data_IF_739837275451
#
_entry.id   IF_739837275451
#
_cell.length_a   1.000
_cell.length_b   1.000
_cell.length_c   1.000
_cell.angle_alpha   90.00
_cell.angle_beta   90.00
_cell.angle_gamma   90.00
#
_symmetry.space_group_name_H-M   'P 1'
#
loop_
_entity.id
_entity.type
_entity.pdbx_description
1 polymer ?
#
# COMPACT_ATOMS: atom_id res chain seq x y z
N UNK A 1 5.25 12.75 10.76
CA UNK A 1 6.05 12.53 9.31
C UNK A 1 5.79 13.14 8.04
N UNK A 2 6.32 13.27 7.33
CA UNK A 2 5.99 13.63 5.85
C UNK A 2 5.06 12.07 4.96
N UNK A 3 4.24 11.97 4.71
CA UNK A 3 3.81 10.83 3.91
C UNK A 3 4.97 10.80 2.97
N UNK A 4 5.17 9.31 2.54
CA UNK A 4 5.88 8.51 1.25
C UNK A 4 4.98 7.50 0.65
N UNK A 5 4.66 7.78 -0.75
CA UNK A 5 4.07 6.91 -1.45
C UNK A 5 5.17 5.80 -1.57
N UNK A 6 6.00 5.92 -2.26
CA UNK A 6 6.77 4.66 -2.31
C UNK A 6 6.87 3.47 -0.92
N UNK A 7 7.02 4.06 0.03
CA UNK A 7 6.76 3.74 1.48
C UNK A 7 5.78 2.76 1.61
N UNK A 8 4.62 3.48 1.05
CA UNK A 8 2.93 2.85 1.56
C UNK A 8 2.68 1.49 0.51
N UNK A 9 3.55 2.15 -0.96
CA UNK A 9 3.58 0.71 -1.73
C UNK A 9 4.20 -0.77 -1.06
N UNK A 10 5.54 0.01 -1.10
CA UNK A 10 6.16 -1.25 -0.12
C UNK A 10 5.77 -2.36 0.99
N UNK A 11 5.00 -1.06 1.79
CA UNK A 11 4.21 -1.63 2.80
C UNK A 11 3.15 -3.32 2.60
N UNK A 12 2.64 -2.47 1.63
CA UNK A 12 1.09 -3.26 1.04
C UNK A 12 1.36 -4.33 0.24
N UNK A 13 2.21 -4.24 -0.66
CA UNK A 13 2.94 -5.62 -1.06
C UNK A 13 3.51 -6.35 0.03
N UNK A 14 4.17 -6.05 0.48
CA UNK A 14 4.95 -6.86 1.41
C UNK A 14 4.26 -7.57 2.95
N UNK A 15 3.04 -7.11 2.79
CA UNK A 15 1.90 -7.40 3.72
C UNK A 15 1.19 -8.41 2.97
N UNK A 16 0.49 -7.89 1.90
CA UNK A 16 0.30 -9.27 0.59
C UNK A 16 0.73 -10.51 1.07
N UNK A 17 2.57 -10.44 0.30
CA UNK A 17 2.61 -11.31 0.33
C UNK A 17 3.33 -11.99 1.98
N UNK A 18 2.69 -11.50 3.05
CA UNK A 18 3.07 -11.86 4.14
C UNK A 18 2.05 -12.54 4.55
N UNK A 19 0.94 -12.37 4.21
CA UNK A 19 -0.38 -12.76 4.47
C UNK A 19 -0.63 -14.52 3.91
N UNK A 20 -0.04 -15.45 4.51
CA UNK A 20 -0.36 -16.91 3.87
C UNK A 20 -1.28 -17.78 4.23
N UNK A 21 -1.62 -17.55 5.12
CA UNK A 21 -2.76 -18.14 5.82
C UNK A 21 -4.06 -16.91 6.55
N UNK A 22 -5.52 -17.24 6.34
CA UNK A 22 -6.41 -16.48 6.31
C UNK A 22 -6.66 -16.51 7.58
N UNK A 23 -7.25 -15.61 8.04
CA UNK A 23 -7.75 -15.63 10.08
C UNK A 23 -6.69 -15.30 10.66
N UNK A 24 -5.66 -15.36 10.54
CA UNK A 24 -3.97 -15.67 11.41
C UNK A 24 -3.99 -14.16 11.73
N UNK A 25 -4.08 -13.82 13.41
CA UNK A 25 -3.24 -12.63 13.44
C UNK A 25 -1.76 -12.10 13.70
N UNK A 26 -1.09 -11.14 12.63
CA UNK A 26 -0.26 -11.35 13.31
C UNK A 26 0.02 -9.79 14.24
N UNK A 27 1.10 -10.07 14.84
CA UNK A 27 1.49 -9.37 15.81
C UNK A 27 3.18 -8.64 15.66
N UNK A 28 3.39 -7.71 15.31
CA UNK A 28 4.77 -7.07 14.78
C UNK A 28 4.69 -6.55 15.87
N UNK A 29 6.21 -7.20 16.84
CA UNK A 29 6.64 -6.28 17.85
C UNK A 29 8.41 -5.69 17.87
N UNK A 30 8.74 -6.53 16.75
CA UNK A 30 9.93 -5.70 16.57
C UNK A 30 10.11 -5.24 14.94
N UNK A 31 9.70 -4.22 14.45
CA UNK A 31 10.00 -3.98 12.97
C UNK A 31 10.59 -4.14 12.58
N UNK A 32 12.17 -3.71 12.84
CA UNK A 32 13.34 -4.27 12.21
C UNK A 32 13.60 -5.37 11.97
N UNK A 33 13.28 -6.19 12.91
CA UNK A 33 13.75 -7.99 12.40
C UNK A 33 12.83 -8.49 11.79
N UNK A 34 11.38 -8.26 12.24
CA UNK A 34 10.31 -8.79 11.56
C UNK A 34 9.48 -8.22 10.55
N UNK A 35 9.58 -7.08 9.97
CA UNK A 35 9.49 -6.41 9.32
C UNK A 35 9.93 -5.07 8.57
N UNK A 36 11.35 -5.33 8.01
CA UNK A 36 12.08 -4.30 7.53
C UNK A 36 11.88 -4.29 5.91
N UNK A 37 11.72 -2.55 5.82
CA UNK A 37 12.00 -2.61 4.38
C UNK A 37 13.22 -1.29 4.27
N UNK A 38 14.22 -1.55 3.21
CA UNK A 38 15.28 -1.13 3.14
C UNK A 38 15.24 0.31 2.38
N UNK A 39 15.60 0.86 3.21
CA UNK A 39 15.88 2.67 3.08
C UNK A 39 14.90 3.27 3.83
N UNK A 40 14.27 2.61 4.91
CA UNK A 40 13.13 3.45 5.73
C UNK A 40 13.78 2.78 7.24
N UNK A 41 13.15 3.52 8.24
CA UNK A 41 13.48 3.55 9.60
C UNK A 41 11.96 2.77 10.02
N UNK A 42 11.89 2.26 11.12
CA UNK A 42 10.84 1.66 11.65
C UNK A 42 9.79 2.69 12.09
N UNK A 43 10.40 3.94 12.74
CA UNK A 43 9.31 4.81 12.76
C UNK A 43 8.63 4.83 11.77
N UNK A 44 9.31 4.93 10.65
CA UNK A 44 8.74 5.61 9.16
C UNK A 44 7.42 4.61 8.82
N UNK A 45 8.21 3.58 9.05
CA UNK A 45 7.05 2.29 8.47
C UNK A 45 5.88 1.73 9.25
N UNK A 46 6.23 2.23 10.82
CA UNK A 46 4.95 2.62 11.69
C UNK A 46 3.95 3.40 11.43
N UNK A 47 4.73 4.96 10.76
CA UNK A 47 4.04 5.74 10.73
C UNK A 47 2.78 5.44 9.15
N UNK A 48 3.43 4.88 8.31
CA UNK A 48 3.13 4.91 6.77
C UNK A 48 2.19 3.89 7.04
N UNK A 49 2.20 2.30 7.69
CA UNK A 49 1.59 1.66 8.25
C UNK A 49 0.00 1.88 9.06
N UNK A 50 0.13 2.80 10.09
CA UNK A 50 -0.80 4.10 10.65
C UNK A 50 -1.52 4.55 9.30
N UNK A 51 -1.28 5.11 8.29
CA UNK A 51 -1.83 5.59 7.56
C UNK A 51 -3.04 4.57 6.20
N UNK A 52 -2.04 3.59 6.37
CA UNK A 52 -2.81 2.77 6.10
C UNK A 52 -4.29 1.93 6.55
N UNK A 53 -4.03 1.97 8.10
CA UNK A 53 -4.66 1.66 8.59
C UNK A 53 -5.96 2.25 9.15
N UNK A 54 -5.64 3.79 8.82
CA UNK A 54 -6.92 4.76 8.87
C UNK A 54 -7.52 4.81 7.50
N UNK A 55 -6.93 4.18 6.47
CA UNK A 55 -7.97 4.24 5.30
C UNK A 55 -8.51 2.74 4.63
N UNK A 56 -8.43 1.75 6.35
CA UNK A 56 -9.53 1.00 6.11
C UNK A 56 -8.61 -0.29 5.48
N UNK A 57 -7.52 -0.10 4.66
CA UNK A 57 -6.66 -1.07 3.26
C UNK A 57 -6.34 -2.11 4.49
N UNK A 58 -6.59 -2.53 5.41
CA UNK A 58 -5.57 -3.68 6.23
C UNK A 58 -7.02 -3.54 7.59
N UNK A 59 -6.92 -4.95 7.65
CA UNK A 59 -7.99 -5.56 9.00
C UNK A 59 -6.92 -6.13 10.45
N UNK A 60 -7.05 -4.53 11.39
CA UNK A 60 -6.28 -4.68 12.34
C UNK A 60 -6.21 -5.57 13.26
N UNK A 61 -7.81 -6.43 13.28
CA UNK A 61 -8.04 -7.24 14.34
C UNK A 61 -8.24 -6.75 15.30
N UNK A 62 -9.09 -5.34 15.59
CA UNK A 62 -9.05 -4.21 16.38
C UNK A 62 -8.61 -3.72 17.26
N UNK A 63 -6.79 -3.83 17.00
CA UNK A 63 -6.02 -2.94 18.05
C UNK A 63 -5.27 -2.05 16.84
N UNK A 64 -5.34 -0.70 17.11
CA UNK A 64 -4.78 0.15 16.28
C UNK A 64 -3.92 1.51 17.54
N UNK A 65 -3.97 1.07 18.26
CA UNK A 65 -3.31 2.21 19.82
C UNK A 65 -1.72 2.29 20.39
N UNK A 66 -1.19 1.11 19.63
CA UNK A 66 0.18 1.05 20.37
C UNK A 66 1.54 1.82 19.24
N UNK A 67 1.85 2.58 19.46
CA UNK A 67 3.03 3.26 18.88
C UNK A 67 4.41 2.37 18.76
N UNK A 68 4.56 1.24 18.46
CA UNK A 68 5.58 1.01 18.35
C UNK A 68 4.95 -0.42 18.19
N UNK A 69 4.11 -0.71 18.08
CA UNK A 69 3.85 -2.34 17.12
C UNK A 69 2.23 -2.26 16.55
N UNK A 70 2.64 -3.11 14.95
CA UNK A 70 0.96 -3.20 14.27
C UNK A 70 0.75 -4.65 14.42
N UNK A 71 -0.63 -4.81 14.45
CA UNK A 71 -1.28 -5.88 14.02
C UNK A 71 -2.25 -5.78 12.89
N UNK A 72 -2.15 -7.24 12.16
CA UNK A 72 -2.36 -7.31 10.67
C UNK A 72 -3.17 -8.59 10.77
N UNK A 73 -3.91 -8.77 10.15
CA UNK A 73 -5.02 -9.94 9.88
C UNK A 73 -5.21 -10.31 8.77
N UNK A 74 -5.18 -8.96 7.41
CA UNK A 74 -5.25 -9.10 5.92
C UNK A 74 -5.50 -8.05 5.35
N UNK A 75 -5.19 -7.74 3.76
CA UNK A 75 -5.43 -7.02 3.68
C UNK A 75 -7.08 -6.90 3.39
N UNK A 76 -7.38 -5.92 3.20
CA UNK A 76 -9.37 -5.56 3.10
C UNK A 76 -9.56 -5.59 1.16
N UNK A 77 -10.56 -5.56 0.84
CA UNK A 77 -10.89 -5.40 -0.71
C UNK A 77 -9.81 -4.59 -1.13
N UNK A 78 -10.24 -3.40 -0.63
CA UNK A 78 -9.54 -1.77 -1.25
C UNK A 78 -8.10 -2.14 -0.50
N UNK A 79 -7.83 -2.64 0.00
CA UNK A 79 -6.27 -2.86 0.12
C UNK A 79 -5.78 -3.66 -0.75
N UNK A 80 -6.65 -4.91 -1.19
CA UNK A 80 -6.43 -5.40 -2.36
C UNK A 80 -6.11 -5.01 -3.83
N UNK A 81 -7.68 -3.96 -4.19
CA UNK A 81 -7.63 -2.86 -4.73
C UNK A 81 -6.05 -2.14 -5.37
N UNK A 82 -5.50 -1.66 -4.06
CA UNK A 82 -4.34 -0.46 -4.23
C UNK A 82 -3.59 -1.61 -4.49
N UNK A 83 -2.79 -2.70 -3.64
CA UNK A 83 -1.57 -3.71 -4.11
C UNK A 83 -1.81 -3.54 -5.94
N UNK A 84 -2.82 -4.19 -6.53
CA UNK A 84 -2.88 -4.73 -7.65
C UNK A 84 -2.90 -3.34 -8.66
N UNK A 85 -3.37 -2.06 -8.24
CA UNK A 85 -2.91 -1.07 -8.99
C UNK A 85 -1.48 -0.13 -9.10
N UNK A 86 -0.53 -1.02 -8.16
CA UNK A 86 0.44 -0.70 -7.84
C UNK A 86 1.50 -1.19 -8.04
N UNK A 87 1.30 -2.87 -8.13
CA UNK A 87 2.23 -3.84 -8.55
C UNK A 87 3.54 -3.49 -9.50
N UNK A 88 2.18 -3.34 -10.70
CA UNK A 88 3.42 -2.92 -12.08
C UNK A 88 4.25 -1.80 -11.46
N UNK A 89 5.02 -1.59 -11.99
CA UNK A 89 6.54 -1.17 -12.05
C UNK A 89 6.64 -0.13 -12.79
N UNK A 90 6.21 -0.38 -14.18
CA UNK A 90 5.55 0.62 -15.31
C UNK A 90 4.64 1.45 -15.09
N UNK A 91 3.47 0.74 -14.92
CA UNK A 91 2.29 1.60 -13.93
C UNK A 91 2.32 2.28 -12.79
N UNK A 92 3.40 1.96 -12.10
CA UNK A 92 3.80 2.48 -10.89
C UNK A 92 4.45 3.90 -11.10
N UNK A 93 5.81 4.00 -12.32
CA UNK A 93 6.15 4.93 -12.59
C UNK A 93 5.83 6.00 -13.17
N UNK A 94 4.77 5.41 -13.70
CA UNK A 94 3.67 6.53 -14.64
C UNK A 94 2.98 6.92 -13.55
N UNK A 95 1.86 6.56 -12.37
CA UNK A 95 1.60 7.49 -11.45
C UNK A 95 2.37 8.37 -10.30
N UNK A 96 3.56 7.40 -10.07
CA UNK A 96 4.49 8.48 -9.46
C UNK A 96 5.03 9.97 -10.66
N UNK A 97 5.00 9.88 -11.77
CA UNK A 97 5.88 10.71 -12.48
C UNK A 97 4.16 11.92 -12.95
N UNK A 98 2.97 11.16 -12.93
CA UNK A 98 1.63 12.26 -13.41
C UNK A 98 1.05 12.78 -12.13
N UNK A 99 1.68 12.79 -10.78
CA UNK A 99 1.36 12.99 -9.89
C UNK A 99 2.66 14.49 -9.74
N UNK A 100 3.60 13.86 -9.80
CA UNK A 100 4.61 14.78 -9.45
C UNK A 100 4.00 16.27 -10.47
N UNK A 101 3.63 15.37 -11.81
CA UNK A 101 3.30 16.79 -12.66
C UNK A 101 2.52 17.60 -12.28
N UNK A 102 1.38 16.76 -11.73
CA UNK A 102 0.31 17.65 -11.32
C UNK A 102 0.28 18.62 -9.82
N UNK A 103 1.23 17.84 -8.80
CA UNK A 103 1.76 19.39 -7.72
C UNK A 103 0.70 18.40 -7.02
N UNK A 104 0.24 17.55 -6.96
CA UNK A 104 -0.98 16.71 -6.37
C UNK A 104 -0.57 15.39 -5.54
N UNK A 105 -0.49 15.10 -4.48
CA UNK A 105 -0.08 13.76 -4.27
C UNK A 105 -1.14 13.24 -2.96
N UNK A 106 -2.08 12.84 -3.03
CA UNK A 106 -2.98 12.36 -2.38
C UNK A 106 -2.86 10.61 -2.41
N UNK A 107 -3.24 10.04 -1.60
CA UNK A 107 -2.99 8.79 -1.23
C UNK A 107 -4.28 8.14 -2.26
N UNK A 108 -5.52 8.87 -2.46
CA UNK A 108 -6.32 8.36 -3.49
C UNK A 108 -6.70 9.04 -4.65
N UNK A 109 -5.60 10.01 -4.86
CA UNK A 109 -5.50 10.74 -6.48
C UNK A 109 -4.54 9.74 -6.98
N UNK A 110 -3.12 8.79 -6.46
CA UNK A 110 -2.60 7.93 -6.44
C UNK A 110 -3.50 6.70 -6.90
N UNK A 111 -3.81 6.43 -6.59
CA UNK A 111 -4.97 4.99 -6.62
C UNK A 111 -6.13 5.12 -7.61
N UNK A 112 -6.62 6.51 -7.96
CA UNK A 112 -7.08 6.60 -9.15
C UNK A 112 -5.87 7.02 -10.41
N UNK A 113 -5.03 7.53 -10.49
CA UNK A 113 -4.33 7.59 -11.76
C UNK A 113 -3.66 5.85 -11.74
N UNK A 114 -3.16 5.61 -11.15
CA UNK A 114 -2.87 4.20 -11.19
C UNK A 114 -4.10 2.79 -12.19
N UNK A 115 -5.27 2.89 -11.55
CA UNK A 115 -6.41 2.39 -12.10
C UNK A 115 -6.50 3.23 -13.08
N UNK A 116 -6.58 4.49 -13.56
CA UNK A 116 -6.61 4.90 -15.19
C UNK A 116 -5.45 4.32 -15.78
N UNK A 117 -4.76 4.23 -15.45
CA UNK A 117 -2.91 3.98 -16.31
C UNK A 117 -3.64 2.66 -16.52
N UNK A 118 -3.70 1.49 -15.76
CA UNK A 118 -4.31 -0.24 -15.80
C UNK A 118 -4.84 0.02 -17.03
N UNK A 119 -6.03 0.73 -16.65
CA UNK A 119 -7.45 0.52 -17.69
C UNK A 119 -6.94 0.77 -19.40
N UNK A 120 -6.02 1.47 -19.36
CA UNK A 120 -5.68 2.36 -20.47
C UNK A 120 -5.02 1.18 -21.42
N UNK A 121 -4.24 0.54 -20.45
CA UNK A 121 -3.59 -0.45 -20.61
C UNK A 121 -4.23 -1.72 -21.12
N UNK A 122 -5.23 -1.94 -20.27
CA UNK A 122 -5.96 -3.11 -20.75
C UNK A 122 -7.17 -2.55 -22.26
N UNK A 123 -7.45 -1.44 -22.61
CA UNK A 123 -7.58 -0.86 -23.91
C UNK A 123 -7.00 -1.84 -24.86
N UNK A 124 -5.33 -1.24 -24.73
CA UNK A 124 -4.43 -1.78 -25.55
C UNK A 124 -4.58 -2.86 -25.76
N UNK A 125 -4.41 -4.14 -24.70
CA UNK A 125 -4.24 -5.41 -25.27
C UNK A 125 -5.51 -6.20 -25.31
N UNK A 126 -6.77 -5.55 -25.47
CA UNK A 126 -7.71 -6.25 -24.86
C UNK A 126 -8.59 -5.32 -26.06
N UNK A 127 -8.66 -4.58 -26.62
CA UNK A 127 -9.62 -3.75 -27.58
C UNK A 127 -10.70 -3.03 -26.94
N UNK A 128 -11.54 -3.32 -25.56
CA UNK A 128 -12.40 -2.92 -24.86
C UNK A 128 -11.71 -1.18 -23.81
N UNK A 129 -12.73 -0.89 -24.06
CA UNK A 129 -12.90 0.23 -23.35
C UNK A 129 -13.58 0.47 -21.79
N UNK A 130 -13.22 0.52 -20.48
CA UNK A 130 -13.37 0.34 -19.71
C UNK A 130 -13.79 1.85 -19.30
#
# INVERSE_FOLDING_TARGET
MRRDMDLIRAIVLKLEAWHKQPSVIFIVQDIENDFPIEGFTSEEIIYHYQLIAEKGWVDTAGSTKNYRTFTFRGLTSDGHDFADSVRDDKVWSMTREGALKAGAFSIDLLSQLAKGFAKKQIENYTGITL
#
